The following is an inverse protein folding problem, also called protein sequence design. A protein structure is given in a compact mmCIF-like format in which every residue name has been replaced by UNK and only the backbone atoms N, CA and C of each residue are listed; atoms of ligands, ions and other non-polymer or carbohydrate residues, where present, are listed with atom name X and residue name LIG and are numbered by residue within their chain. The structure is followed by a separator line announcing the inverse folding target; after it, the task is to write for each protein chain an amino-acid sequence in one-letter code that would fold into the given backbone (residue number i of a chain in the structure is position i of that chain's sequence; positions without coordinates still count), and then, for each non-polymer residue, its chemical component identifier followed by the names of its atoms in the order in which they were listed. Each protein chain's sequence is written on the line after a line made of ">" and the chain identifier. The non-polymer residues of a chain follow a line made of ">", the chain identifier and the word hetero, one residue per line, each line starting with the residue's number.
data_IF_519442689933
#
_entry.id   IF_519442689933
#
_cell.length_a   1.000
_cell.length_b   1.000
_cell.length_c   1.000
_cell.angle_alpha   90.00
_cell.angle_beta   90.00
_cell.angle_gamma   90.00
#
_symmetry.space_group_name_H-M   'P 1'
#
loop_
_entity.id
_entity.type
_entity.pdbx_description
1 polymer ?
#
# COMPACT_ATOMS: atom_id res chain seq x y z
N UNK A 1 -5.10 -6.07 21.83
CA UNK A 1 -4.07 -4.96 21.48
C UNK A 1 -4.56 -3.85 21.39
N UNK A 2 -3.75 -2.36 21.32
CA UNK A 2 -4.53 -1.47 21.04
C UNK A 2 -4.32 -1.47 19.65
N UNK A 3 -4.84 -0.68 18.81
CA UNK A 3 -4.79 -0.74 16.81
C UNK A 3 -3.55 0.34 16.88
N UNK A 4 -3.34 0.72 17.60
CA UNK A 4 -1.67 2.13 16.85
C UNK A 4 -0.90 1.42 17.41
N UNK A 5 -0.51 0.40 18.56
CA UNK A 5 0.38 -0.16 18.70
C UNK A 5 0.91 -1.61 18.06
N UNK A 6 -0.30 -2.02 17.10
CA UNK A 6 -0.31 -2.78 16.09
C UNK A 6 0.44 -2.24 14.53
N UNK A 7 -0.44 -1.42 14.67
CA UNK A 7 0.01 -0.22 13.07
C UNK A 7 1.49 0.13 13.41
N UNK A 8 2.03 0.53 14.74
CA UNK A 8 3.48 0.74 14.75
C UNK A 8 4.28 -0.49 14.63
N UNK A 9 3.86 -1.53 15.32
CA UNK A 9 4.64 -2.95 15.08
C UNK A 9 4.77 -3.57 13.89
N UNK A 10 3.79 -3.83 12.84
CA UNK A 10 3.52 -3.30 11.44
C UNK A 10 4.75 -3.30 10.73
N UNK A 11 4.38 -1.52 11.11
CA UNK A 11 5.60 -0.60 10.20
C UNK A 11 7.00 -1.09 10.83
N UNK A 12 7.22 -0.74 12.25
CA UNK A 12 8.91 -1.40 12.43
C UNK A 12 9.07 -2.87 12.21
N UNK A 13 8.25 -3.75 11.95
CA UNK A 13 9.01 -5.04 11.08
C UNK A 13 9.04 -5.29 10.04
N UNK A 14 8.44 -4.47 9.21
CA UNK A 14 8.07 -4.53 7.98
C UNK A 14 9.79 -3.28 7.34
N UNK A 15 10.11 -2.41 7.61
CA UNK A 15 10.86 -1.61 7.89
C UNK A 15 12.45 -2.46 7.95
N UNK A 16 12.38 -3.57 8.77
CA UNK A 16 13.45 -4.13 9.44
C UNK A 16 13.33 -5.40 8.74
N UNK A 17 12.52 -5.80 8.18
CA UNK A 17 12.83 -7.08 7.63
C UNK A 17 11.98 -7.38 5.96
N UNK A 18 11.02 -6.21 5.63
CA UNK A 18 10.54 -5.75 4.32
C UNK A 18 9.03 -6.77 4.21
N UNK A 19 8.33 -6.45 3.13
CA UNK A 19 6.92 -6.40 2.72
C UNK A 19 7.15 -8.02 2.55
N UNK A 20 8.30 -9.22 1.91
CA UNK A 20 8.00 -10.55 2.27
C UNK A 20 8.40 -10.90 3.42
N UNK A 21 8.67 -10.98 4.43
CA UNK A 21 8.40 -11.28 5.67
C UNK A 21 7.52 -11.29 6.48
N UNK A 22 6.53 -10.38 6.25
CA UNK A 22 5.17 -9.93 6.85
C UNK A 22 3.88 -10.97 6.02
N UNK A 23 2.95 -10.89 7.56
CA UNK A 23 1.88 -11.68 6.70
C UNK A 23 0.56 -10.90 7.35
N UNK A 24 -0.82 -11.78 6.89
CA UNK A 24 -1.81 -10.75 7.79
C UNK A 24 -2.00 -9.75 7.59
N UNK A 25 -2.96 -8.95 8.63
CA UNK A 25 -2.83 -7.48 8.68
C UNK A 25 -1.61 -6.68 8.66
N UNK A 26 -0.53 -7.89 9.37
CA UNK A 26 0.62 -6.55 8.96
C UNK A 26 1.94 -6.38 8.03
N UNK A 27 1.22 -7.25 7.00
CA UNK A 27 1.82 -6.91 5.63
C UNK A 27 0.66 -5.82 5.03
N UNK A 28 -1.05 -5.68 5.25
CA UNK A 28 -1.06 -5.05 4.95
C UNK A 28 -1.14 -3.25 5.01
N UNK A 29 -1.02 -3.15 6.29
CA UNK A 29 -0.23 -1.99 6.93
C UNK A 29 0.40 -1.67 6.49
N UNK A 30 1.84 -2.46 6.50
CA UNK A 30 3.21 -1.94 6.07
C UNK A 30 2.77 -1.56 4.43
N UNK A 31 2.21 -2.33 3.70
CA UNK A 31 1.84 -1.85 2.28
C UNK A 31 2.02 -0.70 1.78
N UNK A 32 0.49 -0.43 3.00
CA UNK A 32 -0.04 0.86 2.33
C UNK A 32 0.72 2.18 3.10
N UNK A 33 1.97 1.98 4.09
CA UNK A 33 2.58 2.61 4.84
C UNK A 33 4.03 3.22 3.72
N UNK A 34 4.68 2.01 3.17
CA UNK A 34 5.67 1.78 1.81
C UNK A 34 4.95 2.62 0.78
N UNK A 35 3.83 2.42 0.36
CA UNK A 35 3.37 3.18 -0.95
C UNK A 35 2.98 4.22 -0.73
N UNK A 36 2.82 5.09 0.31
CA UNK A 36 2.26 6.19 0.91
C UNK A 36 4.14 7.06 0.70
N UNK A 37 5.12 6.50 1.59
CA UNK A 37 6.31 7.16 1.65
C UNK A 37 6.98 6.83 0.05
N UNK A 38 7.03 6.18 -0.47
CA UNK A 38 7.46 6.18 -1.90
C UNK A 38 6.19 6.95 -3.02
N UNK A 39 5.17 6.80 -2.84
CA UNK A 39 4.72 8.38 -3.99
C UNK A 39 5.05 9.76 -3.27
N UNK A 40 5.26 9.97 -1.90
CA UNK A 40 5.50 11.20 -1.31
C UNK A 40 6.95 11.53 -2.09
N UNK A 41 7.67 10.71 -1.95
CA UNK A 41 9.21 10.92 -2.28
C UNK A 41 9.67 10.89 -3.60
N UNK A 42 9.65 9.54 -4.12
CA UNK A 42 10.18 9.26 -5.86
C UNK A 42 9.24 9.21 -6.31
N UNK A 43 7.98 9.12 -6.02
CA UNK A 43 6.65 8.74 -6.85
C UNK A 43 6.53 6.95 -7.40
N UNK A 44 5.25 6.61 -7.74
CA UNK A 44 4.79 5.44 -7.75
C UNK A 44 5.93 4.65 -8.75
N UNK A 45 6.63 5.31 -9.76
CA UNK A 45 8.22 4.47 -10.00
C UNK A 45 8.91 4.01 -9.36
N UNK A 46 9.16 5.22 -7.87
CA UNK A 46 10.19 3.87 -7.38
C UNK A 46 9.48 2.63 -6.77
N UNK A 47 8.09 3.32 -6.22
CA UNK A 47 7.74 1.70 -5.43
C UNK A 47 7.94 0.53 -6.66
N UNK A 48 7.48 0.79 -7.66
CA UNK A 48 7.48 -0.44 -8.63
C UNK A 48 9.03 -0.77 -9.11
N UNK A 49 10.12 0.06 -9.37
CA UNK A 49 11.32 0.14 -9.12
C UNK A 49 11.80 -1.20 -7.97
N UNK A 50 11.30 -0.78 -6.91
CA UNK A 50 11.86 -1.34 -5.38
C UNK A 50 10.83 -2.57 -5.44
N UNK A 51 9.58 -2.99 -5.60
CA UNK A 51 8.78 -4.21 -5.27
C UNK A 51 8.56 -4.93 -6.67
N UNK A 52 8.84 -4.06 -7.77
CA UNK A 52 7.82 -5.25 -9.42
C UNK A 52 6.81 -4.87 -9.23
N UNK A 53 6.01 -5.29 -10.87
CA UNK A 53 4.76 -4.88 -11.15
C UNK A 53 3.79 -6.09 -10.46
N UNK A 54 4.46 -7.33 -10.60
CA UNK A 54 4.05 -8.36 -9.18
C UNK A 54 3.47 -8.06 -8.10
N UNK A 55 4.50 -7.12 -7.12
CA UNK A 55 3.92 -6.94 -6.35
C UNK A 55 2.39 -5.85 -5.81
N UNK A 56 1.98 -5.13 -6.96
CA UNK A 56 1.29 -4.04 -7.20
C UNK A 56 -0.29 -4.94 -6.70
N UNK A 57 -0.36 -6.42 -6.79
CA UNK A 57 -1.47 -6.78 -6.17
C UNK A 57 -1.51 -6.66 -4.94
N UNK A 58 -0.17 -7.03 -4.13
CA UNK A 58 -0.43 -6.91 -2.53
C UNK A 58 -0.82 -5.57 -2.22
N UNK A 59 -0.42 -4.64 -2.99
CA UNK A 59 -0.63 -3.37 -2.38
C UNK A 59 -1.86 -2.98 -2.59
N UNK A 60 -2.37 -3.26 -4.17
CA UNK A 60 -3.94 -3.18 -4.14
C UNK A 60 -4.94 -3.88 -3.05
N UNK A 61 -4.74 -5.19 -3.05
CA UNK A 61 -5.17 -5.83 -1.47
C UNK A 61 -5.66 -5.07 -0.09
N UNK A 62 -3.76 -4.83 0.03
CA UNK A 62 -4.12 -3.50 1.42
C UNK A 62 -4.63 -2.17 1.10
N UNK A 63 -5.05 -1.92 0.16
CA UNK A 63 -5.78 -0.34 -0.22
C UNK A 63 -7.59 -0.72 -0.27
N UNK A 64 -7.52 -1.95 -1.27
CA UNK A 64 -9.02 -2.30 -0.74
C UNK A 64 -9.37 -2.44 0.36
N UNK A 65 -8.28 -3.27 1.20
CA UNK A 65 -8.88 -3.44 2.76
C UNK A 65 -8.94 -2.12 4.17
N UNK A 66 -8.90 -1.04 3.72
CA UNK A 66 -9.31 0.19 3.95
C UNK A 66 -10.25 1.27 3.34
N UNK A 67 -10.78 0.31 1.93
CA UNK A 67 -11.93 0.46 1.16
C UNK A 67 -11.61 2.00 0.52
N UNK A 68 -10.25 2.00 0.10
CA UNK A 68 -9.37 2.92 -0.92
C UNK A 68 -9.56 1.68 -2.46
N UNK A 69 -10.70 2.12 -2.57
CA UNK A 69 -11.09 1.00 -3.87
C UNK A 69 -10.54 1.70 -5.44
N UNK A 70 -10.19 3.33 -5.35
CA UNK A 70 -9.91 3.96 -6.95
C UNK A 70 -8.26 3.51 -6.81
N UNK A 71 -7.69 3.90 -5.83
CA UNK A 71 -5.86 3.31 -5.40
C UNK A 71 -5.98 1.74 -5.47
N UNK A 72 -7.01 0.61 -5.13
CA UNK A 72 -6.94 -0.40 -5.77
C UNK A 72 -7.02 -0.60 -6.63
N UNK A 73 -7.72 0.00 -7.82
CA UNK A 73 -7.81 -0.42 -8.77
C UNK A 73 -7.25 -0.25 -9.91
N UNK A 74 -6.19 0.95 -9.74
CA UNK A 74 -5.35 1.91 -10.07
C UNK A 74 -3.99 0.54 -10.20
N UNK A 75 -3.60 0.34 -8.69
CA UNK A 75 -2.74 -0.72 -8.47
C UNK A 75 -3.03 -2.28 -9.23
N UNK A 76 -3.87 -2.37 -9.46
CA UNK A 76 -4.20 -3.97 -10.18
C UNK A 76 -3.61 -3.51 -12.05
N UNK A 77 -4.51 -2.44 -12.09
CA UNK A 77 -3.49 -2.01 -13.63
C UNK A 77 -2.55 -1.76 -14.03
N UNK A 78 -1.86 -1.51 -12.76
CA UNK A 78 -0.39 -1.61 -12.71
C UNK A 78 0.22 -3.21 -12.82
N UNK A 79 -0.61 -3.99 -12.17
CA UNK A 79 -0.30 -5.50 -11.99
C UNK A 79 0.15 -6.21 -13.55
N UNK A 80 0.58 -5.82 -14.05
CA UNK A 80 0.55 -6.15 -15.84
C UNK A 80 2.04 -6.44 -16.39
N UNK A 81 2.54 -7.40 -16.94
CA UNK A 81 3.51 -7.59 -18.05
C UNK A 81 3.55 -6.40 -18.88
N UNK A 82 4.81 -6.02 -19.09
CA UNK A 82 4.96 -5.19 -20.35
C UNK A 82 4.94 -3.37 -19.82
N UNK A 83 4.83 -2.92 -21.18
CA UNK A 83 4.77 -1.43 -20.90
C UNK A 83 3.90 -1.00 -20.11
N UNK A 84 3.71 0.39 -18.82
CA UNK A 84 2.66 1.19 -18.09
C UNK A 84 2.34 2.04 -18.57
N UNK A 85 1.02 2.64 -18.95
CA UNK A 85 1.04 4.08 -19.64
C UNK A 85 1.22 5.30 -18.90
N UNK A 86 2.30 6.51 -18.88
CA UNK A 86 2.49 7.10 -17.84
C UNK A 86 1.76 7.97 -17.45
N UNK A 87 0.62 8.44 -17.94
CA UNK A 87 -1.17 8.53 -17.51
C UNK A 87 -1.54 7.60 -16.14
N UNK A 88 -1.05 6.52 -16.55
CA UNK A 88 -2.01 5.70 -15.40
C UNK A 88 -1.00 5.46 -13.88
N UNK A 89 0.44 5.43 -14.33
CA UNK A 89 1.39 6.18 -13.11
C UNK A 89 1.15 7.52 -12.33
N UNK A 90 0.87 8.15 -13.26
CA UNK A 90 0.45 9.75 -13.30
C UNK A 90 -0.32 9.56 -11.93
N UNK A 91 -1.85 8.90 -12.48
CA UNK A 91 -3.00 8.98 -11.70
C UNK A 91 -2.66 7.86 -10.78
N UNK A 92 -2.25 6.99 -10.28
CA UNK A 92 -1.95 5.93 -9.14
C UNK A 92 -1.22 6.49 -7.93
N UNK A 93 -0.33 7.50 -8.70
CA UNK A 93 0.72 8.13 -7.54
C UNK A 93 -0.06 9.09 -7.55
N UNK A 94 -0.91 9.98 -7.27
CA UNK A 94 -1.54 11.15 -6.93
C UNK A 94 -2.81 10.12 -6.00
N UNK A 95 -3.48 9.33 -6.14
CA UNK A 95 -4.51 8.87 -5.83
C UNK A 95 -4.12 8.51 -4.33
N UNK A 96 -2.34 7.76 -4.35
CA UNK A 96 -1.90 7.39 -3.02
C UNK A 96 -1.40 8.66 -2.58
N UNK A 97 -0.59 9.97 -2.67
CA UNK A 97 0.09 11.04 -2.53
C UNK A 97 -1.23 11.35 -1.62
N UNK A 98 -2.28 11.42 -2.16
CA UNK A 98 -3.33 12.07 -1.50
C UNK A 98 -4.25 11.47 -0.53
N UNK A 99 -3.83 10.40 -0.59
CA UNK A 99 -4.66 9.20 0.88
C UNK A 99 -6.13 9.40 -0.13
N UNK A 100 -6.12 9.18 -1.05
CA UNK A 100 -7.47 9.47 -2.05
C UNK A 100 -8.69 7.85 -1.10
N UNK A 101 -9.73 8.52 -0.51
CA UNK A 101 -10.76 7.49 -0.31
C UNK A 101 -10.51 6.63 1.34
N UNK A 102 -9.32 7.20 1.49
CA UNK A 102 -9.37 6.34 3.05
C UNK A 102 -8.70 7.28 4.16
N UNK A 103 -8.73 7.54 5.38
CA UNK A 103 -8.28 8.21 6.41
C UNK A 103 -7.44 6.90 7.49
N UNK A 104 -6.97 7.74 8.48
CA UNK A 104 -6.16 6.69 9.54
C UNK A 104 -7.10 5.89 10.59
N UNK A 105 -8.69 6.30 10.40
CA UNK A 105 -9.49 5.60 11.03
C UNK A 105 -9.71 4.10 10.23
N UNK A 106 -9.71 4.25 9.10
CA UNK A 106 -9.27 3.26 8.38
C UNK A 106 -8.41 1.83 8.29
N UNK A 107 -7.88 2.38 8.91
CA UNK A 107 -6.24 1.63 9.12
C UNK A 107 -6.40 1.03 10.41
N UNK A 108 -7.03 1.58 11.46
CA UNK A 108 -7.02 1.28 12.97
C UNK A 108 -8.60 0.49 12.81
N UNK A 109 -9.21 0.58 12.04
CA UNK A 109 -10.18 -0.62 11.76
C UNK A 109 -9.72 -1.75 10.74
N UNK A 110 -9.21 -1.67 9.61
CA UNK A 110 -8.69 -2.76 9.54
C UNK A 110 -8.24 -3.82 10.21
N UNK A 111 -6.82 -3.54 11.43
CA UNK A 111 -6.06 -3.79 12.27
C UNK A 111 -6.94 -4.65 13.40
N UNK A 112 -8.33 -4.03 13.61
CA UNK A 112 -8.71 -4.21 14.88
C UNK A 112 -9.81 -5.11 14.39
N UNK A 113 -10.39 -4.90 13.21
CA UNK A 113 -11.39 -6.41 12.40
C UNK A 113 -10.31 -7.75 12.47
N UNK A 114 -9.24 -7.28 12.30
CA UNK A 114 -8.48 -8.87 12.42
C UNK A 114 -7.39 -9.06 13.77
N UNK A 115 -7.90 -8.55 14.51
CA UNK A 115 -7.29 -8.96 16.03
C UNK A 115 -8.33 -10.09 16.86
#
# INVERSE_FOLDING_TARGET
>A
MDSDTAIREAVELGERYGLASLAGVQKLVFAISEAEVYCDKDGIDGLIHRYGTSAMRTFAEAFEGVGATEIASALLALAKDGPIPEALLAHANSLIANRRGYAYENLQALVSRSA
#
